data_IF_574875555723
#
_entry.id   IF_574875555723
#
_cell.length_a   1.000
_cell.length_b   1.000
_cell.length_c   1.000
_cell.angle_alpha   90.00
_cell.angle_beta   90.00
_cell.angle_gamma   90.00
#
_symmetry.space_group_name_H-M   'P 1'
#
loop_
_entity.id
_entity.type
_entity.pdbx_description
1 polymer ?
#
# COMPACT_ATOMS: atom_id res chain seq x y z
N UNK A 1 1.49 -4.81 21.58
CA UNK A 1 1.44 -4.00 20.18
C UNK A 1 0.08 -4.33 20.23
N UNK A 2 -0.86 -3.37 20.22
CA UNK A 2 -2.14 -3.25 19.73
C UNK A 2 -2.52 -3.73 18.28
N UNK A 3 -3.29 -4.40 17.41
CA UNK A 3 -3.35 -4.71 16.22
C UNK A 3 -4.21 -3.61 15.51
N UNK A 4 -4.19 -2.56 15.83
CA UNK A 4 -5.23 -1.77 14.88
C UNK A 4 -3.73 -0.44 15.42
N UNK A 5 -2.46 -0.52 15.68
CA UNK A 5 -1.36 -0.02 14.94
C UNK A 5 -0.82 -0.78 13.90
N UNK A 6 -0.66 -1.75 14.06
CA UNK A 6 -0.18 -2.31 12.55
C UNK A 6 -1.32 -2.13 11.54
N UNK A 7 -2.39 -2.40 11.43
CA UNK A 7 -2.97 -1.92 10.23
C UNK A 7 -3.22 -0.33 10.03
N UNK A 8 -2.88 0.46 10.69
CA UNK A 8 -2.86 1.82 10.61
C UNK A 8 -1.33 2.29 10.08
N UNK A 9 -0.76 1.41 10.40
CA UNK A 9 0.96 1.30 9.24
C UNK A 9 0.86 0.95 8.12
N UNK A 10 0.00 -0.10 7.89
CA UNK A 10 0.14 -0.40 6.88
C UNK A 10 -0.87 0.52 5.53
N UNK A 11 -1.98 1.01 6.24
CA UNK A 11 -2.67 2.03 5.51
C UNK A 11 -2.05 2.84 5.23
N UNK A 12 -1.10 3.40 6.01
CA UNK A 12 0.18 4.70 5.74
C UNK A 12 0.81 4.46 4.93
N UNK A 13 1.06 3.04 4.48
CA UNK A 13 2.33 2.74 3.35
C UNK A 13 1.85 2.82 2.31
N UNK A 14 0.32 1.99 2.23
CA UNK A 14 0.12 2.32 1.15
C UNK A 14 -0.44 3.70 0.64
N UNK A 15 -1.20 4.92 1.28
CA UNK A 15 -1.66 5.46 1.06
C UNK A 15 -0.15 6.53 0.69
N UNK A 16 1.37 6.54 0.94
CA UNK A 16 2.51 6.83 0.73
C UNK A 16 2.85 6.18 -1.28
N UNK A 17 2.47 4.81 -1.25
CA UNK A 17 2.48 4.45 -2.99
C UNK A 17 1.60 4.75 -3.73
N UNK A 18 0.36 5.15 -3.23
CA UNK A 18 -0.58 5.81 -4.29
C UNK A 18 -0.23 6.93 -4.90
N UNK A 19 0.52 8.14 -3.77
CA UNK A 19 0.86 9.21 -3.90
C UNK A 19 2.31 8.42 -5.19
N UNK A 20 2.80 7.73 -4.98
CA UNK A 20 4.36 7.82 -5.94
C UNK A 20 3.54 7.21 -7.35
N UNK A 21 2.68 6.41 -7.77
CA UNK A 21 2.19 5.81 -8.91
C UNK A 21 2.09 6.78 -9.81
N UNK A 22 1.38 8.07 -9.20
CA UNK A 22 1.51 9.49 -10.65
C UNK A 22 2.79 9.75 -11.06
N UNK A 23 3.81 9.95 -9.88
CA UNK A 23 5.18 10.05 -10.22
C UNK A 23 5.93 9.43 -11.68
N UNK A 24 5.89 8.07 -11.00
CA UNK A 24 5.95 6.77 -12.37
C UNK A 24 5.18 6.76 -13.38
N UNK A 25 4.36 7.06 -13.43
CA UNK A 25 3.52 6.96 -14.78
C UNK A 25 3.78 8.51 -15.20
N UNK A 26 3.95 9.46 -14.93
CA UNK A 26 4.05 10.50 -15.56
C UNK A 26 5.04 10.56 -15.82
N UNK A 27 6.55 9.85 -15.57
CA UNK A 27 8.02 8.98 -16.40
C UNK A 27 8.50 8.42 -17.27
N UNK A 28 6.46 7.65 -17.85
CA UNK A 28 6.36 6.19 -18.50
C UNK A 28 7.30 5.04 -17.75
N UNK A 29 7.74 5.43 -16.46
CA UNK A 29 8.05 4.03 -15.45
C UNK A 29 7.17 2.82 -15.48
N UNK A 30 6.46 2.22 -16.27
CA UNK A 30 4.94 1.67 -15.98
C UNK A 30 5.51 0.51 -15.35
N UNK A 31 6.94 -0.40 -15.09
CA UNK A 31 7.59 -1.21 -14.48
C UNK A 31 6.55 -1.22 -13.23
N UNK A 32 7.70 0.00 -12.82
CA UNK A 32 7.99 0.81 -11.35
C UNK A 32 6.05 0.91 -10.71
N UNK A 33 5.41 1.44 -11.77
CA UNK A 33 3.57 1.68 -11.90
C UNK A 33 3.13 0.45 -11.14
N UNK A 34 3.50 -0.86 -11.63
CA UNK A 34 2.69 -1.91 -11.80
C UNK A 34 3.48 -2.98 -9.98
N UNK A 35 4.73 -2.61 -10.05
CA UNK A 35 5.38 -2.90 -8.87
C UNK A 35 4.49 -2.22 -7.90
N UNK A 36 4.37 -0.84 -7.44
CA UNK A 36 4.45 -0.20 -6.69
C UNK A 36 2.54 -0.57 -6.26
N UNK A 37 1.97 -0.61 -7.35
CA UNK A 37 0.68 -0.91 -7.59
C UNK A 37 0.28 -2.18 -6.43
N UNK A 38 1.20 -3.43 -7.00
CA UNK A 38 0.74 -4.64 -6.80
C UNK A 38 1.15 -3.99 -4.54
N UNK A 39 2.60 -3.86 -4.52
CA UNK A 39 2.83 -3.80 -3.21
C UNK A 39 1.38 -2.87 -2.48
N UNK A 40 1.04 -2.01 -3.06
CA UNK A 40 -0.10 -1.47 -2.09
C UNK A 40 -1.22 -1.89 -1.87
N UNK A 41 -1.93 -2.38 -3.10
CA UNK A 41 -2.36 -3.30 -3.16
C UNK A 41 -2.51 -4.51 -1.68
N UNK A 42 -1.51 -5.31 -1.52
CA UNK A 42 -0.88 -6.00 -0.72
C UNK A 42 -0.92 -5.54 0.79
N UNK A 43 -0.36 -4.13 1.03
CA UNK A 43 -0.83 -3.40 2.03
C UNK A 43 -2.25 -2.99 2.50
N UNK A 44 -2.84 -2.79 1.64
CA UNK A 44 -3.86 -2.90 1.97
C UNK A 44 -5.02 -3.97 2.48
N UNK A 45 -4.81 -5.14 1.89
CA UNK A 45 -5.28 -6.53 2.14
C UNK A 45 -4.64 -6.81 3.23
N UNK A 46 -3.43 -6.62 3.75
CA UNK A 46 -2.71 -6.64 5.37
C UNK A 46 -3.81 -6.32 6.15
N UNK A 47 -3.89 -4.95 5.88
CA UNK A 47 -4.58 -3.94 6.90
C UNK A 47 -5.94 -4.35 7.05
N UNK A 48 -6.79 -4.49 5.81
CA UNK A 48 -8.14 -5.53 6.09
C UNK A 48 -7.92 -6.71 6.93
N UNK A 49 -7.36 -7.65 6.92
CA UNK A 49 -7.16 -8.99 7.29
C UNK A 49 -7.05 -8.49 8.52
N UNK A 50 -5.90 -7.78 9.38
CA UNK A 50 -5.79 -7.49 10.44
C UNK A 50 -6.92 -6.62 11.25
N UNK A 51 -7.71 -5.98 10.65
CA UNK A 51 -8.62 -5.41 11.14
C UNK A 51 -10.00 -6.47 11.49
N UNK A 52 -10.04 -7.31 10.65
CA UNK A 52 -11.12 -8.04 10.55
C UNK A 52 -11.15 -9.52 11.48
N UNK A 53 -9.52 -9.33 11.99
CA UNK A 53 -9.11 -10.21 13.27
C UNK A 53 -8.31 -11.59 12.84
N UNK A 54 -8.20 -11.87 11.19
CA UNK A 54 -7.18 -12.41 10.51
C UNK A 54 -5.83 -12.41 11.12
#
# INVERSE_FOLDING_TARGET
MRKDALAAAYLKKAEVRFQALLFYKERGAYSDVVREAQEMVELLLKAVLRGIGA
#
